data_IF_435515162720
#
_entry.id   IF_435515162720
#
_cell.length_a   1.000
_cell.length_b   1.000
_cell.length_c   1.000
_cell.angle_alpha   90.00
_cell.angle_beta   90.00
_cell.angle_gamma   90.00
#
_symmetry.space_group_name_H-M   'P 1'
#
loop_
_entity.id
_entity.type
_entity.pdbx_description
1 polymer ?
#
# COMPACT_ATOMS: atom_id res chain seq x y z
N UNK A 1 20.75 -11.07 -13.16
CA UNK A 1 19.45 -10.72 -12.71
C UNK A 1 18.97 -9.40 -12.65
N UNK A 2 19.60 -8.65 -13.01
CA UNK A 2 19.30 -6.91 -11.94
C UNK A 2 17.71 -6.72 -12.74
N UNK A 3 17.33 -7.10 -14.09
CA UNK A 3 15.98 -6.27 -14.41
C UNK A 3 14.98 -7.21 -13.27
N UNK A 4 15.09 -8.41 -13.16
CA UNK A 4 14.00 -8.59 -12.00
C UNK A 4 14.18 -7.60 -10.74
N UNK A 5 15.28 -7.45 -10.33
CA UNK A 5 15.17 -6.76 -9.12
C UNK A 5 15.13 -5.35 -9.55
N UNK A 6 14.60 -4.50 -10.51
CA UNK A 6 14.40 -3.62 -10.82
C UNK A 6 12.76 -3.50 -11.12
N UNK A 7 12.36 -4.19 -11.50
CA UNK A 7 11.20 -4.92 -11.64
C UNK A 7 10.16 -4.96 -10.11
N UNK A 8 10.37 -5.16 -9.56
CA UNK A 8 10.55 -5.36 -7.85
C UNK A 8 10.33 -4.17 -7.53
N UNK A 9 11.25 -3.42 -7.18
CA UNK A 9 11.66 -2.16 -7.07
C UNK A 9 10.38 -1.28 -7.37
N UNK A 10 9.82 -1.26 -8.82
CA UNK A 10 9.43 -0.27 -9.46
C UNK A 10 7.65 -0.68 -8.90
N UNK A 11 7.68 -2.13 -9.05
CA UNK A 11 6.21 -2.56 -8.46
C UNK A 11 5.91 -1.98 -6.88
N UNK A 12 7.37 -1.95 -5.83
CA UNK A 12 7.24 -1.49 -4.72
C UNK A 12 6.75 0.40 -4.49
N UNK A 13 7.65 1.17 -5.59
CA UNK A 13 7.15 2.73 -5.69
C UNK A 13 5.60 2.74 -5.92
N UNK A 14 5.09 1.49 -6.90
CA UNK A 14 3.31 1.81 -7.31
C UNK A 14 2.61 1.44 -6.40
N UNK A 15 3.23 0.16 -5.32
CA UNK A 15 2.25 -0.24 -4.58
C UNK A 15 2.00 0.85 -3.45
N UNK A 16 3.07 1.58 -3.23
CA UNK A 16 2.76 2.61 -2.09
C UNK A 16 2.42 4.07 -2.74
N UNK A 17 1.77 4.25 -3.90
CA UNK A 17 1.25 5.20 -4.25
C UNK A 17 -0.35 4.93 -4.37
N UNK A 18 -0.55 3.16 -4.92
CA UNK A 18 -1.97 2.70 -4.78
C UNK A 18 -2.50 3.48 -3.77
N UNK A 19 -1.48 2.68 -2.86
CA UNK A 19 -1.84 2.53 -1.05
C UNK A 19 -2.82 4.26 -0.75
N UNK A 20 -1.79 5.21 -0.81
CA UNK A 20 -1.67 6.66 -0.75
C UNK A 20 -3.03 7.23 -1.43
N UNK A 21 -3.44 6.61 -2.38
CA UNK A 21 -4.43 7.24 -2.71
C UNK A 21 -6.02 6.55 -2.55
N UNK A 22 -5.76 5.11 -2.66
CA UNK A 22 -7.07 4.27 -1.90
C UNK A 22 -7.33 4.88 -0.34
N UNK A 23 -6.23 5.04 0.67
CA UNK A 23 -6.17 5.98 1.90
C UNK A 23 -7.03 6.77 1.75
N UNK A 24 -6.67 8.22 0.88
CA UNK A 24 -7.09 9.61 0.75
C UNK A 24 -8.37 8.90 0.32
N UNK A 25 -8.68 7.96 -0.62
CA UNK A 25 -10.32 8.48 -0.93
C UNK A 25 -11.05 7.46 0.25
N UNK A 26 -10.87 6.75 0.85
CA UNK A 26 -11.66 6.12 1.88
C UNK A 26 -11.72 7.22 2.67
N UNK A 27 -10.86 7.76 3.09
CA UNK A 27 -10.67 8.18 4.21
C UNK A 27 -11.20 9.74 4.31
N UNK A 28 -11.45 10.38 2.90
CA UNK A 28 -12.52 11.50 2.06
C UNK A 28 -14.08 10.67 2.37
N UNK A 29 -14.26 9.88 2.05
CA UNK A 29 -15.73 8.72 2.14
C UNK A 29 -15.68 8.54 3.30
N UNK A 30 -15.02 8.37 4.36
CA UNK A 30 -15.22 8.58 5.59
C UNK A 30 -15.76 9.71 6.66
N UNK A 31 -15.07 11.11 6.05
CA UNK A 31 -15.08 12.17 6.41
C UNK A 31 -16.98 12.63 5.92
N UNK A 32 -16.75 12.56 4.53
CA UNK A 32 -18.89 12.77 3.74
C UNK A 32 -19.26 11.67 4.72
N UNK A 33 -19.22 10.13 4.98
CA UNK A 33 -20.33 9.28 5.52
C UNK A 33 -20.41 10.10 7.03
N UNK A 34 -18.95 10.40 7.99
CA UNK A 34 -19.37 11.47 9.51
C UNK A 34 -20.62 12.57 9.01
N UNK A 35 -20.38 13.15 8.30
CA UNK A 35 -20.91 14.28 8.03
C UNK A 35 -22.29 14.64 7.61
N UNK A 36 -22.94 13.27 7.04
CA UNK A 36 -24.09 13.39 5.83
C UNK A 36 -24.63 12.15 6.57
N UNK A 37 -24.25 10.87 7.07
CA UNK A 37 -24.65 9.94 6.91
C UNK A 37 -24.76 9.00 8.42
N UNK A 38 -24.13 9.68 9.37
CA UNK A 38 -23.94 9.56 10.65
C UNK A 38 -23.30 8.40 11.01
N UNK A 39 -21.71 8.12 10.32
CA UNK A 39 -21.16 7.16 10.46
C UNK A 39 -20.52 6.98 12.02
N UNK A 40 -20.88 6.12 12.88
CA UNK A 40 -19.87 6.32 14.11
C UNK A 40 -18.94 6.16 14.18
N UNK A 41 -18.14 5.35 13.05
CA UNK A 41 -16.76 5.08 13.38
C UNK A 41 -15.90 6.08 12.38
N UNK A 42 -14.88 6.17 13.21
CA UNK A 42 -13.78 7.58 13.08
C UNK A 42 -13.55 7.20 11.67
N UNK A 43 -12.72 8.20 11.45
CA UNK A 43 -12.48 8.80 9.81
C UNK A 43 -10.74 7.62 9.94
N UNK A 44 -10.16 7.31 10.65
CA UNK A 44 -8.68 7.13 10.89
C UNK A 44 -8.88 5.64 10.95
N UNK A 45 -10.33 4.80 10.77
CA UNK A 45 -10.40 3.33 10.36
C UNK A 45 -9.91 3.25 8.76
N UNK A 46 -10.45 4.02 8.06
CA UNK A 46 -9.53 4.29 6.92
C UNK A 46 -7.86 3.63 6.66
N UNK A 47 -7.10 4.06 7.62
CA UNK A 47 -5.43 3.63 7.09
C UNK A 47 -5.70 2.11 7.34
N UNK A 48 -6.85 1.38 7.84
CA UNK A 48 -6.69 -0.14 7.74
C UNK A 48 -6.46 -0.61 6.86
N UNK A 49 -7.01 -0.11 5.73
CA UNK A 49 -6.80 -0.48 4.30
C UNK A 49 -5.42 -0.38 3.53
N UNK A 50 -4.48 0.20 4.94
CA UNK A 50 -2.84 0.11 4.08
C UNK A 50 -2.81 -0.78 4.47
N UNK A 51 -2.93 -1.85 5.97
CA UNK A 51 -2.34 -2.88 6.17
C UNK A 51 -1.96 -4.33 4.64
N UNK A 52 -3.01 -4.45 3.92
CA UNK A 52 -2.94 -5.09 2.69
C UNK A 52 -1.68 -4.84 1.88
N UNK A 53 -1.73 -3.79 1.59
CA UNK A 53 -0.36 -2.88 0.39
C UNK A 53 0.45 -2.88 1.28
N UNK A 54 0.80 -2.66 2.44
CA UNK A 54 2.13 -3.06 3.90
C UNK A 54 2.51 -4.65 3.67
N UNK A 55 1.62 -5.36 3.73
CA UNK A 55 2.03 -6.86 3.51
C UNK A 55 2.76 -7.24 2.08
N UNK A 56 1.91 -6.67 1.00
CA UNK A 56 2.55 -6.57 -0.31
C UNK A 56 4.06 -5.91 -0.05
N UNK A 57 4.18 -4.83 -0.41
CA UNK A 57 5.20 -4.08 -0.35
C UNK A 57 6.35 -5.02 0.66
N UNK A 58 6.39 -5.59 1.73
CA UNK A 58 7.29 -6.02 2.43
C UNK A 58 7.42 -7.30 1.88
N UNK A 59 6.54 -8.40 1.14
CA UNK A 59 6.62 -9.03 -0.03
C UNK A 59 7.59 -9.07 -1.09
N UNK A 60 7.19 -8.21 -1.35
CA UNK A 60 8.13 -7.21 -2.54
C UNK A 60 9.82 -7.27 -2.94
N UNK A 61 9.78 -6.47 -1.37
CA UNK A 61 11.22 -6.34 -1.22
C UNK A 61 11.79 -7.61 -0.75
N UNK A 62 11.37 -8.08 0.11
CA UNK A 62 11.81 -9.89 0.45
C UNK A 62 12.13 -10.51 -0.49
N UNK A 63 11.40 -10.36 -1.45
CA UNK A 63 11.60 -11.21 -2.97
C UNK A 63 12.61 -10.51 -3.61
N UNK A 64 12.95 -8.88 -3.68
CA UNK A 64 14.25 -8.33 -4.53
C UNK A 64 15.77 -8.36 -3.73
N UNK A 65 15.44 -8.58 -2.39
CA UNK A 65 16.72 -8.81 -1.25
C UNK A 65 17.03 -10.02 -1.91
N UNK A 66 15.94 -11.52 -1.66
CA UNK A 66 16.38 -12.72 -2.31
C UNK A 66 17.44 -13.05 -3.90
N UNK A 67 15.99 -12.42 -5.07
CA UNK A 67 16.69 -11.97 -5.99
C UNK A 67 18.50 -11.97 -6.31
N UNK A 68 18.57 -10.72 -5.91
CA UNK A 68 19.69 -9.65 -5.96
C UNK A 68 21.11 -10.56 -5.00
N UNK A 69 20.52 -11.46 -3.89
CA UNK A 69 21.32 -12.31 -3.15
C UNK A 69 21.81 -13.55 -3.85
N UNK A 70 20.52 -14.25 -5.09
CA UNK A 70 20.74 -15.52 -5.63
C UNK A 70 21.67 -14.54 -6.97
N UNK A 71 22.23 -13.39 -7.36
CA UNK A 71 22.73 -13.40 -8.50
C UNK A 71 24.27 -12.40 -7.99
N UNK A 72 24.56 -12.75 -6.91
CA UNK A 72 25.88 -12.22 -6.70
C UNK A 72 26.79 -13.94 -6.35
#
# INVERSE_FOLDING_TARGET
MKKWSYLFTALTVVLSDIMCFVVAYNYRGMLCGIEHRGFSAPASIAFLSAIPFLIGIIMCVVLAIRFHRKSK
#
